data_IF_986474761444
#
_entry.id   IF_986474761444
#
_cell.length_a   1.000
_cell.length_b   1.000
_cell.length_c   1.000
_cell.angle_alpha   90.00
_cell.angle_beta   90.00
_cell.angle_gamma   90.00
#
_symmetry.space_group_name_H-M   'P 1'
#
loop_
_entity.id
_entity.type
_entity.pdbx_description
1 polymer ?
#
# COMPACT_ATOMS: atom_id res chain seq x y z
N UNK A 1 9.58 6.44 9.35
CA UNK A 1 9.59 5.62 8.56
C UNK A 1 9.91 6.87 7.11
N UNK A 2 9.55 7.67 6.95
CA UNK A 2 9.71 8.46 6.08
C UNK A 2 10.99 8.81 5.16
N UNK A 3 11.95 9.03 6.41
CA UNK A 3 13.48 9.06 5.83
C UNK A 3 13.77 7.92 5.63
N UNK A 4 13.43 6.83 5.26
CA UNK A 4 13.89 5.54 4.88
C UNK A 4 13.06 5.83 3.43
N UNK A 5 11.98 5.98 3.00
CA UNK A 5 11.98 5.95 1.91
C UNK A 5 12.68 6.66 0.75
N UNK A 6 12.58 7.93 1.79
CA UNK A 6 12.97 9.60 0.62
C UNK A 6 14.47 8.99 0.19
N UNK A 7 15.19 7.66 0.88
CA UNK A 7 16.61 7.73 0.56
C UNK A 7 16.92 6.11 0.03
N UNK A 8 15.82 5.61 0.25
CA UNK A 8 16.22 4.43 -0.94
C UNK A 8 16.23 4.28 -2.17
N UNK A 9 17.05 3.70 -2.74
CA UNK A 9 17.66 3.42 -3.80
C UNK A 9 16.29 2.89 -5.00
N UNK A 10 15.15 2.19 -4.76
CA UNK A 10 14.62 1.79 -5.16
C UNK A 10 13.62 2.83 -5.91
N UNK A 11 13.10 2.25 -7.49
CA UNK A 11 12.53 3.10 -7.83
C UNK A 11 10.84 3.44 -7.42
N UNK A 12 10.19 2.39 -6.41
CA UNK A 12 9.31 2.23 -5.78
C UNK A 12 9.18 3.01 -4.80
N UNK A 13 9.97 4.00 -4.34
CA UNK A 13 10.32 4.46 -3.07
C UNK A 13 9.30 5.86 -2.64
N UNK A 14 9.70 6.90 -4.04
CA UNK A 14 8.91 7.82 -4.50
C UNK A 14 7.52 7.69 -4.58
N UNK A 15 6.72 6.31 -4.92
CA UNK A 15 5.46 6.45 -5.21
C UNK A 15 4.72 5.91 -3.41
N UNK A 16 5.45 5.36 -3.29
CA UNK A 16 5.49 4.89 -1.48
C UNK A 16 5.44 5.82 -0.56
N UNK A 17 6.28 6.81 -0.59
CA UNK A 17 6.96 7.77 0.51
C UNK A 17 5.60 9.12 -0.06
N UNK A 18 5.13 9.12 -1.28
CA UNK A 18 3.92 10.27 -1.32
C UNK A 18 2.55 9.64 -1.03
N UNK A 19 2.74 8.07 -1.27
CA UNK A 19 1.39 7.36 -0.36
C UNK A 19 1.21 7.61 1.36
N UNK A 20 2.21 7.48 1.82
CA UNK A 20 2.41 7.08 3.18
C UNK A 20 2.56 8.96 3.52
N UNK A 21 3.16 9.84 2.76
CA UNK A 21 2.97 11.14 3.35
C UNK A 21 1.26 11.73 3.49
N UNK A 22 0.95 11.69 2.13
CA UNK A 22 -0.81 11.57 2.07
C UNK A 22 -1.72 10.32 3.20
N UNK A 23 -1.22 9.83 3.01
CA UNK A 23 -1.83 8.64 4.74
C UNK A 23 -1.77 9.68 5.19
N UNK A 24 -0.82 9.91 6.19
CA UNK A 24 -0.43 11.04 7.58
C UNK A 24 -1.54 12.04 6.97
N UNK A 25 -1.53 13.13 6.50
CA UNK A 25 -2.44 13.87 5.83
C UNK A 25 -3.93 13.72 6.25
N UNK A 26 -4.33 12.34 5.63
CA UNK A 26 -6.21 12.08 5.62
C UNK A 26 -5.87 11.81 7.24
N UNK A 27 -5.03 11.28 8.02
CA UNK A 27 -5.24 10.76 9.08
C UNK A 27 -5.44 12.03 10.30
N UNK A 28 -4.59 13.18 9.96
CA UNK A 28 -5.39 14.48 10.54
C UNK A 28 -6.23 15.36 10.15
N UNK A 29 -6.78 14.94 9.05
CA UNK A 29 -8.11 15.62 8.90
C UNK A 29 -9.02 14.95 9.22
N UNK A 30 -8.59 13.43 9.00
CA UNK A 30 -10.30 12.59 9.75
C UNK A 30 -10.45 12.99 11.44
N UNK A 31 -9.29 12.88 12.17
CA UNK A 31 -9.29 13.89 13.69
C UNK A 31 -9.58 14.89 14.31
N UNK A 32 -9.53 15.84 13.29
CA UNK A 32 -9.61 17.52 13.27
C UNK A 32 -11.50 17.28 13.10
N UNK A 33 -12.06 16.50 12.05
CA UNK A 33 -12.88 16.44 11.85
C UNK A 33 -14.13 15.54 12.99
N UNK A 34 -13.43 14.68 13.39
CA UNK A 34 -13.46 13.48 14.84
C UNK A 34 -13.72 14.13 16.13
N UNK A 35 -13.06 15.42 16.37
CA UNK A 35 -12.75 16.35 17.43
C UNK A 35 -11.76 15.30 17.65
N UNK A 36 -11.02 14.25 17.66
CA UNK A 36 -9.74 13.88 18.60
C UNK A 36 -8.03 14.28 18.22
N UNK A 37 -7.65 14.61 19.19
CA UNK A 37 -6.38 15.16 19.04
C UNK A 37 -5.60 13.70 18.83
N UNK A 38 -4.73 14.04 17.61
CA UNK A 38 -3.88 12.70 16.79
C UNK A 38 -2.64 13.59 16.73
N UNK A 39 -1.88 13.10 17.11
CA UNK A 39 -0.09 13.16 17.42
C UNK A 39 0.38 12.41 16.21
N UNK A 40 1.33 13.25 14.96
CA UNK A 40 1.73 12.44 13.93
C UNK A 40 2.78 11.38 14.47
N UNK A 41 3.75 11.79 15.29
CA UNK A 41 4.52 10.94 15.77
C UNK A 41 4.17 9.57 16.44
N UNK A 42 3.54 9.36 16.80
CA UNK A 42 2.50 7.74 17.29
C UNK A 42 1.84 7.17 16.47
N UNK A 43 1.46 7.70 15.13
CA UNK A 43 1.15 6.96 13.96
C UNK A 43 2.16 5.90 13.40
N UNK A 44 2.32 4.76 13.63
CA UNK A 44 2.70 3.78 12.75
C UNK A 44 1.74 2.79 11.65
N UNK A 45 2.84 2.37 10.70
CA UNK A 45 2.40 1.33 9.64
C UNK A 45 1.90 0.17 10.18
N UNK A 46 0.73 -0.35 10.47
CA UNK A 46 -0.33 -1.61 10.87
C UNK A 46 0.20 -2.68 9.99
N UNK A 47 -0.90 -2.31 8.93
CA UNK A 47 -0.39 -3.06 7.66
C UNK A 47 0.07 -2.30 6.02
N UNK A 48 0.82 -3.45 5.64
CA UNK A 48 1.06 -2.74 4.35
C UNK A 48 1.05 -3.81 3.26
N UNK A 49 -0.15 -3.75 2.18
CA UNK A 49 0.02 -4.86 1.29
C UNK A 49 0.24 -4.38 -0.20
N UNK A 50 0.47 -4.84 -1.12
CA UNK A 50 -0.01 -4.93 -2.64
C UNK A 50 -0.33 -5.77 -3.33
N UNK A 51 -1.30 -5.70 -4.21
CA UNK A 51 -1.86 -6.66 -4.74
C UNK A 51 -2.11 -6.20 -6.23
N UNK A 52 -2.36 -6.67 -7.17
CA UNK A 52 -2.37 -6.91 -8.65
C UNK A 52 -3.42 -6.46 -9.45
N UNK A 53 -2.75 -5.47 -9.40
CA UNK A 53 -4.00 -4.54 -10.87
C UNK A 53 -4.16 -4.67 -12.14
N UNK A 54 -4.61 -3.87 -12.79
CA UNK A 54 -5.35 -4.19 -14.31
C UNK A 54 -3.51 -4.27 -14.90
N UNK A 55 -3.58 -5.66 -16.20
CA UNK A 55 -2.51 -5.90 -16.63
C UNK A 55 -3.10 -5.21 -18.59
N UNK A 56 -2.07 -4.94 -18.92
CA UNK A 56 -2.27 -4.17 -20.22
C UNK A 56 -1.58 -5.10 -20.98
N UNK A 57 -1.94 -5.55 -22.32
CA UNK A 57 -1.47 -6.10 -23.19
C UNK A 57 -0.89 -5.48 -24.39
N UNK A 58 -0.18 -5.76 -24.92
CA UNK A 58 1.11 -5.38 -25.61
C UNK A 58 1.98 -5.99 -26.88
N UNK A 59 1.66 -5.78 -28.06
CA UNK A 59 2.44 -6.85 -28.91
C UNK A 59 3.79 -5.68 -28.91
N UNK A 60 4.83 -6.67 -29.26
CA UNK A 60 6.32 -6.19 -30.13
C UNK A 60 6.59 -7.08 -31.22
N UNK A 61 6.81 -6.71 -32.57
CA UNK A 61 7.78 -7.16 -33.67
C UNK A 61 8.76 -7.93 -33.35
N UNK A 62 8.99 -8.85 -33.69
CA UNK A 62 9.93 -9.92 -33.74
C UNK A 62 10.36 -10.72 -35.05
N UNK A 63 11.82 -11.29 -35.30
CA UNK A 63 12.24 -11.41 -36.23
C UNK A 63 11.18 -12.93 -37.13
N UNK A 64 11.33 -13.08 -38.45
CA UNK A 64 10.13 -14.18 -39.10
C UNK A 64 8.74 -13.86 -38.50
N UNK A 65 8.72 -12.52 -39.25
CA UNK A 65 6.93 -12.06 -38.64
C UNK A 65 6.20 -12.52 -37.93
N UNK A 66 7.07 -12.81 -36.33
CA UNK A 66 6.51 -13.22 -34.97
C UNK A 66 6.53 -11.77 -34.40
N UNK A 67 4.83 -12.15 -33.29
CA UNK A 67 5.25 -10.88 -32.33
C UNK A 67 4.77 -11.68 -31.25
N UNK A 68 5.85 -11.37 -29.81
CA UNK A 68 5.56 -11.46 -29.28
C UNK A 68 4.53 -10.57 -27.92
N UNK A 69 3.93 -11.25 -26.95
CA UNK A 69 3.12 -10.16 -26.00
C UNK A 69 4.02 -9.48 -24.70
N UNK A 70 4.11 -8.63 -25.13
CA UNK A 70 3.97 -8.00 -23.41
C UNK A 70 2.83 -7.26 -22.32
N UNK A 71 3.42 -7.62 -21.13
CA UNK A 71 2.46 -7.69 -20.41
C UNK A 71 2.87 -6.22 -19.27
N UNK A 72 2.21 -4.94 -19.34
CA UNK A 72 2.69 -3.74 -18.44
C UNK A 72 1.31 -3.71 -17.30
N UNK A 73 1.91 -4.27 -15.89
CA UNK A 73 1.25 -4.60 -15.25
C UNK A 73 1.37 -3.82 -14.31
N UNK A 74 0.03 -3.33 -13.93
CA UNK A 74 -0.01 -1.98 -12.24
C UNK A 74 -0.11 -2.96 -11.33
N UNK A 75 -0.21 -2.45 -10.24
CA UNK A 75 -0.79 -2.76 -8.74
C UNK A 75 -1.28 -2.10 -8.40
N UNK A 76 -2.24 -2.21 -6.98
CA UNK A 76 -2.58 -1.57 -6.25
C UNK A 76 -2.04 -1.31 -5.17
N UNK A 77 -1.74 -0.14 -4.30
CA UNK A 77 -0.78 -0.39 -2.86
C UNK A 77 -2.17 0.31 -1.59
N UNK A 78 -2.16 -0.43 -0.69
CA UNK A 78 -3.09 0.25 0.63
C UNK A 78 -1.82 -0.37 1.87
N UNK A 79 -2.14 0.51 2.30
CA UNK A 79 -1.47 0.82 3.60
C UNK A 79 -2.20 1.49 5.05
N UNK A 80 -2.22 0.92 5.88
CA UNK A 80 -2.81 0.91 6.98
C UNK A 80 -2.48 1.70 8.19
N UNK A 81 -2.66 3.03 8.78
CA UNK A 81 -1.90 3.49 9.75
C UNK A 81 -2.57 3.03 10.85
N UNK A 82 -2.13 3.14 11.89
CA UNK A 82 -2.64 3.06 13.49
C UNK A 82 -2.27 3.95 14.40
N UNK A 83 -2.76 3.97 15.52
CA UNK A 83 -2.35 4.67 16.73
C UNK A 83 -1.66 3.54 17.86
N UNK A 84 -1.16 3.78 18.42
CA UNK A 84 -0.25 2.72 19.81
C UNK A 84 -1.32 2.13 20.64
N UNK A 85 -2.50 2.95 20.92
CA UNK A 85 -3.19 2.49 22.38
C UNK A 85 -4.83 1.56 21.40
N UNK A 86 -4.80 1.80 20.20
CA UNK A 86 -5.87 0.74 19.64
C UNK A 86 -5.64 -0.41 19.32
N UNK A 87 -4.46 -0.98 18.93
CA UNK A 87 -3.50 -2.50 18.96
C UNK A 87 -4.22 -3.47 19.98
N UNK A 88 -4.50 -3.46 20.94
CA UNK A 88 -5.16 -4.56 21.49
C UNK A 88 -6.93 -5.87 20.60
N UNK A 89 -7.18 -4.42 19.93
CA UNK A 89 -8.77 -5.13 19.91
C UNK A 89 -8.83 -5.63 18.07
N UNK A 90 -8.00 -6.88 17.86
CA UNK A 90 -8.48 -7.21 16.83
C UNK A 90 -9.10 -8.34 17.14
N UNK A 91 -10.27 -8.92 16.19
CA UNK A 91 -10.78 -9.90 16.44
C UNK A 91 -10.46 -10.71 15.40
N UNK A 92 -10.28 -12.33 16.03
CA UNK A 92 -9.85 -13.53 15.75
C UNK A 92 -10.14 -14.21 14.79
N UNK A 93 -9.48 -14.06 13.76
CA UNK A 93 -9.23 -14.99 12.66
C UNK A 93 -10.33 -15.97 12.59
N UNK A 94 -11.02 -16.53 12.43
CA UNK A 94 -11.84 -17.48 11.82
C UNK A 94 -11.11 -18.52 11.04
N UNK A 95 -9.87 -19.13 10.47
CA UNK A 95 -9.45 -20.41 9.63
C UNK A 95 -11.08 -21.05 9.43
N UNK A 96 -11.86 -20.75 8.68
CA UNK A 96 -12.93 -22.14 8.49
C UNK A 96 -12.13 -23.07 7.84
N UNK A 97 -11.65 -24.25 8.70
CA UNK A 97 -11.39 -25.91 8.48
C UNK A 97 -12.30 -26.77 7.37
N UNK A 98 -12.03 -26.64 5.87
CA UNK A 98 -12.83 -27.33 4.88
C UNK A 98 -12.36 -28.48 5.33
N UNK A 99 -13.37 -29.78 6.02
CA UNK A 99 -13.18 -31.36 6.20
C UNK A 99 -14.65 -31.47 5.14
N UNK A 100 -14.45 -32.25 4.11
CA UNK A 100 -14.94 -33.24 3.91
C UNK A 100 -14.55 -33.71 1.68
#
# INVERSE_FOLDING_TARGET
ALAILKFAPQGASEPIYKLVHAAIANAQVKADRDGEYLDEQDLYVKNAYVDEGTTLKRFQPRAQGRAFQIKKRTSHITVVLATPEVADAAPAAKTKKASK
#
